data_IF_855713198116
#
_entry.id   IF_855713198116
#
_cell.length_a   1.000
_cell.length_b   1.000
_cell.length_c   1.000
_cell.angle_alpha   90.00
_cell.angle_beta   90.00
_cell.angle_gamma   90.00
#
_symmetry.space_group_name_H-M   'P 1'
#
loop_
_entity.id
_entity.type
_entity.pdbx_description
1 polymer ?
#
# COMPACT_ATOMS: atom_id res chain seq x y z
N UNK A 1 0.77 -26.27 2.51
CA UNK A 1 0.32 -24.64 2.02
C UNK A 1 1.29 -23.66 2.39
N UNK A 2 2.24 -23.43 3.11
CA UNK A 2 3.28 -21.97 2.95
C UNK A 2 4.08 -22.08 1.23
N UNK A 3 4.14 -22.92 0.46
CA UNK A 3 4.78 -22.86 -0.34
C UNK A 3 3.93 -22.38 -1.61
N UNK A 4 2.85 -22.01 -1.56
CA UNK A 4 1.71 -21.85 -2.25
C UNK A 4 1.48 -20.48 -2.27
N UNK A 5 1.64 -19.83 -1.03
CA UNK A 5 0.73 -18.56 -0.31
C UNK A 5 2.38 -17.80 -0.89
N UNK A 6 3.56 -18.36 -0.94
CA UNK A 6 4.79 -17.32 -1.68
C UNK A 6 4.68 -17.47 -2.61
N UNK A 7 4.57 -18.80 -3.73
CA UNK A 7 4.39 -18.07 -4.98
C UNK A 7 3.02 -17.35 -5.69
N UNK A 8 2.07 -17.46 -5.00
CA UNK A 8 0.76 -16.22 -5.13
C UNK A 8 1.58 -14.96 -4.86
N UNK A 9 1.88 -14.89 -3.97
CA UNK A 9 2.38 -13.55 -3.15
C UNK A 9 3.55 -13.41 -4.26
N UNK A 10 4.23 -14.19 -5.15
CA UNK A 10 5.21 -13.66 -5.97
C UNK A 10 4.38 -12.85 -7.30
N UNK A 11 3.71 -13.98 -8.02
CA UNK A 11 2.86 -13.33 -8.58
C UNK A 11 2.36 -12.13 -8.45
N UNK A 12 1.26 -12.29 -7.70
CA UNK A 12 0.39 -11.11 -7.33
C UNK A 12 1.16 -9.27 -7.44
N UNK A 13 2.59 -9.61 -6.88
CA UNK A 13 3.70 -8.26 -6.84
C UNK A 13 4.40 -8.30 -8.22
N UNK A 14 4.32 -8.75 -9.00
CA UNK A 14 4.24 -8.90 -10.72
C UNK A 14 3.36 -8.15 -10.87
N UNK A 15 2.27 -8.48 -10.57
CA UNK A 15 0.84 -7.32 -11.40
C UNK A 15 1.06 -5.98 -11.18
N UNK A 16 1.43 -5.66 -9.67
CA UNK A 16 1.49 -3.95 -9.60
C UNK A 16 1.89 -3.40 -10.23
N UNK A 17 1.33 -2.36 -10.74
CA UNK A 17 1.72 -1.04 -10.79
C UNK A 17 2.88 -1.30 -12.40
N UNK A 18 1.96 -2.18 -13.43
CA UNK A 18 1.97 -2.50 -14.40
C UNK A 18 0.65 -2.57 -15.16
N UNK A 19 1.29 -3.18 -16.62
CA UNK A 19 0.36 -2.58 -18.19
C UNK A 19 -1.23 -3.79 -17.69
N UNK A 20 -1.28 -4.37 -16.74
CA UNK A 20 -2.63 -4.89 -16.57
C UNK A 20 -3.86 -4.12 -16.02
N UNK A 21 -5.14 -4.88 -16.10
CA UNK A 21 -6.29 -3.68 -16.36
C UNK A 21 -6.68 -3.42 -14.55
N UNK A 22 -7.32 -2.73 -14.12
CA UNK A 22 -7.42 -2.53 -12.61
C UNK A 22 -8.10 -3.56 -11.69
N UNK A 23 -8.87 -4.16 -12.20
CA UNK A 23 -9.22 -5.21 -11.29
C UNK A 23 -8.13 -6.28 -11.06
N UNK A 24 -7.15 -6.68 -12.02
CA UNK A 24 -6.61 -7.72 -12.08
C UNK A 24 -5.41 -6.92 -10.86
N UNK A 25 -5.19 -5.67 -10.95
CA UNK A 25 -4.11 -5.51 -10.04
C UNK A 25 -4.80 -4.71 -8.02
N UNK A 26 -6.08 -4.61 -8.23
CA UNK A 26 -6.52 -5.04 -6.79
C UNK A 26 -6.93 -6.31 -6.35
N UNK A 27 -6.64 -7.51 -7.23
CA UNK A 27 -7.17 -8.45 -6.86
C UNK A 27 -5.53 -8.90 -6.44
N UNK A 28 -4.73 -8.34 -7.16
CA UNK A 28 -3.58 -8.96 -6.88
C UNK A 28 -2.97 -8.28 -5.04
N UNK A 29 -3.63 -6.87 -5.15
CA UNK A 29 -3.48 -6.23 -3.87
C UNK A 29 -3.84 -6.99 -2.75
N UNK A 30 -4.93 -7.14 -2.83
CA UNK A 30 -5.62 -8.89 -1.59
C UNK A 30 -4.61 -9.49 -1.52
N UNK A 31 -4.11 -10.19 -2.34
CA UNK A 31 -3.26 -11.26 -2.07
C UNK A 31 -1.94 -10.74 -1.45
N UNK A 32 -1.29 -9.61 -1.40
CA UNK A 32 -0.83 -9.35 -0.85
C UNK A 32 -1.17 -8.76 0.48
N UNK A 33 -1.77 -8.20 0.51
CA UNK A 33 -2.71 -8.04 2.19
C UNK A 33 -2.78 -8.96 2.90
N UNK A 34 -3.30 -10.07 2.30
CA UNK A 34 -3.26 -11.61 2.85
C UNK A 34 -2.37 -12.22 3.45
N UNK A 35 -0.89 -11.73 2.49
CA UNK A 35 0.15 -12.44 3.06
C UNK A 35 0.93 -12.19 4.38
N UNK A 36 1.80 -13.04 4.84
CA UNK A 36 3.29 -12.86 6.17
C UNK A 36 3.32 -11.78 6.25
N UNK A 37 3.59 -10.87 7.47
CA UNK A 37 4.62 -9.49 6.96
C UNK A 37 6.25 -9.93 6.95
N UNK A 38 6.77 -11.28 6.83
CA UNK A 38 8.02 -11.81 6.84
C UNK A 38 8.30 -11.89 5.33
N UNK A 39 7.24 -11.59 4.45
CA UNK A 39 7.42 -11.17 2.53
C UNK A 39 7.77 -9.94 2.57
N UNK A 40 7.05 -8.95 3.01
CA UNK A 40 7.50 -7.73 2.91
C UNK A 40 8.84 -7.23 3.26
N UNK A 41 9.23 -6.46 1.17
CA UNK A 41 10.61 -6.17 0.95
C UNK A 41 10.40 -4.80 0.75
N UNK A 42 11.39 -3.90 0.66
CA UNK A 42 11.74 -2.68 0.35
C UNK A 42 11.24 -2.29 -1.01
N UNK A 43 11.45 -3.21 -2.24
CA UNK A 43 10.80 -3.02 -3.47
C UNK A 43 9.22 -3.30 -3.55
N UNK A 44 8.60 -4.05 -2.72
CA UNK A 44 7.28 -3.66 -2.60
C UNK A 44 6.76 -2.69 -2.30
N UNK A 45 7.13 -1.90 -1.20
CA UNK A 45 6.96 -0.94 -0.47
C UNK A 45 6.50 0.35 -1.45
N UNK A 46 8.10 0.40 -1.90
CA UNK A 46 8.40 1.25 -3.57
C UNK A 46 7.41 1.26 -4.66
N UNK A 47 6.94 -0.05 -4.74
CA UNK A 47 5.44 0.05 -5.52
C UNK A 47 4.18 0.27 -4.63
N UNK A 48 3.95 0.07 -4.18
CA UNK A 48 2.64 0.25 -2.68
C UNK A 48 3.12 1.93 -2.97
N UNK A 49 3.86 2.96 -2.73
CA UNK A 49 4.11 3.81 -2.48
C UNK A 49 3.77 4.64 -4.19
N UNK A 50 4.07 4.53 -5.27
CA UNK A 50 3.87 4.39 -6.19
C UNK A 50 2.16 4.29 -6.90
N UNK A 51 1.62 3.18 -6.28
CA UNK A 51 0.79 2.64 -6.32
C UNK A 51 -0.70 4.56 -5.71
N UNK A 52 -0.69 4.40 -4.63
CA UNK A 52 -0.78 5.31 -4.10
C UNK A 52 -0.47 6.95 -4.51
N UNK A 53 0.98 7.06 -4.61
CA UNK A 53 0.98 8.34 -5.21
C UNK A 53 0.31 8.40 -6.75
N UNK A 54 -0.42 7.89 -7.67
CA UNK A 54 -0.52 7.12 -8.87
C UNK A 54 0.67 7.96 -9.92
N UNK A 55 1.68 6.96 -9.43
CA UNK A 55 2.82 7.54 -10.68
C UNK A 55 3.32 6.06 -11.58
N UNK A 56 2.48 5.23 -11.66
CA UNK A 56 2.39 3.80 -12.37
C UNK A 56 2.03 4.32 -13.72
N UNK A 57 2.49 3.27 -14.49
CA UNK A 57 2.48 3.51 -16.08
C UNK A 57 0.40 3.80 -16.47
N UNK A 58 -0.33 2.80 -15.97
CA UNK A 58 -1.49 2.59 -15.42
C UNK A 58 -2.15 3.31 -15.02
N UNK A 59 -3.19 4.67 -14.83
CA UNK A 59 -3.43 5.46 -13.73
C UNK A 59 -4.38 4.43 -12.76
N UNK A 60 -4.05 4.50 -11.43
CA UNK A 60 -4.52 3.88 -10.18
C UNK A 60 -5.28 4.67 -10.03
N UNK A 61 -6.31 3.70 -9.43
CA UNK A 61 -8.09 4.38 -9.06
C UNK A 61 -7.82 4.39 -7.22
N UNK A 62 -8.57 5.24 -7.18
CA UNK A 62 -8.49 5.63 -5.75
C UNK A 62 -8.77 4.42 -4.57
N UNK A 63 -9.46 3.33 -5.08
CA UNK A 63 -9.56 1.98 -4.01
C UNK A 63 -8.28 1.59 -3.76
N UNK A 64 -7.62 1.21 -5.10
CA UNK A 64 -6.23 0.65 -5.36
C UNK A 64 -5.09 1.40 -4.67
N UNK A 65 -4.98 2.82 -4.44
CA UNK A 65 -4.66 3.79 -3.23
C UNK A 65 -4.46 3.57 -2.37
N UNK A 66 -5.97 3.53 -1.76
CA UNK A 66 -6.64 3.41 -0.19
C UNK A 66 -6.09 1.84 0.15
N UNK A 67 -6.35 0.91 -0.79
CA UNK A 67 -5.27 -0.51 -0.44
C UNK A 67 -3.76 -0.64 -0.06
N UNK A 68 -3.45 -0.05 -0.99
CA UNK A 68 -1.97 -0.03 -1.00
C UNK A 68 -1.75 1.10 0.40
N UNK A 69 -2.23 2.35 0.89
CA UNK A 69 -1.92 2.81 1.93
C UNK A 69 -2.38 1.60 3.36
N UNK A 70 -3.57 0.83 3.35
CA UNK A 70 -3.77 -0.26 4.22
C UNK A 70 -2.63 -1.38 4.22
N UNK A 71 -2.11 -1.32 3.32
CA UNK A 71 -1.00 -2.61 3.37
C UNK A 71 0.20 -1.96 3.87
N UNK A 72 0.63 -0.65 3.54
CA UNK A 72 1.77 0.07 3.90
C UNK A 72 1.91 0.74 5.54
N UNK A 73 0.49 0.60 5.99
CA UNK A 73 0.57 1.10 7.37
C UNK A 73 0.54 0.15 8.40
N UNK A 74 -0.48 -0.88 8.19
CA UNK A 74 -0.94 -2.17 8.99
C UNK A 74 -0.06 -3.74 8.88
N UNK A 75 0.69 -3.32 7.36
CA UNK A 75 1.33 -5.00 7.57
C UNK A 75 3.16 -4.98 7.55
N UNK A 76 3.49 -3.37 7.04
CA UNK A 76 4.91 -3.59 6.79
C UNK A 76 5.54 -3.01 8.32
N UNK A 77 6.76 -3.61 8.62
CA UNK A 77 7.44 -3.17 10.03
C UNK A 77 8.15 -2.07 10.44
N UNK A 78 8.48 -1.15 8.98
CA UNK A 78 8.65 0.44 9.47
C UNK A 78 7.32 1.23 9.18
N UNK A 79 6.18 0.87 9.10
CA UNK A 79 5.42 1.85 8.59
C UNK A 79 5.15 3.71 9.35
N UNK A 80 5.83 3.35 10.43
CA UNK A 80 6.33 4.77 11.03
C UNK A 80 7.00 5.41 9.85
N UNK A 81 7.89 5.13 9.18
CA UNK A 81 9.29 5.54 8.60
C UNK A 81 8.14 5.73 7.00
N UNK A 82 7.19 5.10 6.59
CA UNK A 82 6.29 5.25 5.09
C UNK A 82 5.34 6.30 5.33
N UNK A 83 4.99 6.42 6.46
CA UNK A 83 3.66 7.39 6.61
C UNK A 83 4.44 8.82 6.85
N UNK A 84 5.82 8.79 7.67
CA UNK A 84 6.58 10.31 7.45
C UNK A 84 7.11 10.85 6.42
N UNK A 85 7.24 9.49 5.35
CA UNK A 85 7.87 9.88 4.14
C UNK A 85 6.72 10.40 3.40
N UNK A 86 5.36 9.79 3.27
CA UNK A 86 4.51 10.20 2.18
C UNK A 86 4.02 11.69 2.69
N UNK A 87 3.48 11.78 4.06
CA UNK A 87 3.36 13.56 4.50
C UNK A 87 4.47 14.02 3.83
N UNK A 88 5.78 14.29 4.53
CA UNK A 88 6.72 15.08 3.76
C UNK A 88 6.77 15.20 2.13
N UNK A 89 5.62 14.63 1.60
CA UNK A 89 6.27 14.70 -0.10
C UNK A 89 4.63 15.23 -0.39
N UNK A 90 3.71 15.06 0.78
CA UNK A 90 2.14 16.14 0.31
C UNK A 90 2.03 16.76 -0.64
N UNK A 91 1.76 17.39 -1.60
CA UNK A 91 1.35 18.26 -2.87
C UNK A 91 0.67 19.53 -2.06
N UNK A 92 0.60 20.92 -1.88
CA UNK A 92 0.12 21.86 -1.33
C UNK A 92 -1.80 21.86 -2.05
N UNK A 93 -1.43 21.35 -3.02
CA UNK A 93 -3.24 20.56 -3.85
C UNK A 93 -2.80 19.48 -4.21
N UNK A 94 -3.46 18.31 -3.31
CA UNK A 94 -3.56 16.90 -4.03
C UNK A 94 -4.46 16.67 -4.70
N UNK A 95 -4.14 15.89 -5.80
CA UNK A 95 -5.31 15.94 -7.00
C UNK A 95 -6.10 15.05 -6.72
N UNK A 96 -6.39 14.01 -5.97
CA UNK A 96 -7.64 13.42 -5.03
C UNK A 96 -7.73 13.52 -3.46
N UNK A 97 -8.21 14.37 -3.48
CA UNK A 97 -8.77 14.92 -2.23
C UNK A 97 -9.07 13.61 -1.19
N UNK A 98 -10.10 12.43 -1.47
CA UNK A 98 -10.46 11.43 -1.04
C UNK A 98 -9.44 10.47 -0.48
N UNK A 99 -8.52 10.29 -1.74
CA UNK A 99 -7.56 9.38 -0.72
C UNK A 99 -6.39 9.85 -0.33
N UNK A 100 -6.61 11.23 -0.04
CA UNK A 100 -5.50 12.04 1.34
C UNK A 100 -6.59 12.01 2.50
N UNK A 101 -7.73 12.38 2.31
CA UNK A 101 -8.01 12.37 3.71
C UNK A 101 -8.52 10.83 4.40
N UNK A 102 -8.59 10.14 3.35
CA UNK A 102 -8.22 8.53 3.83
C UNK A 102 -6.86 8.49 4.59
N UNK A 103 -5.98 8.91 3.98
CA UNK A 103 -4.46 8.36 4.54
C UNK A 103 -4.08 8.98 5.77
N UNK A 104 -4.82 10.25 6.15
CA UNK A 104 -4.96 10.97 7.26
C UNK A 104 -5.18 10.50 8.68
N UNK A 105 -6.54 9.39 7.91
CA UNK A 105 -7.34 9.01 9.39
C UNK A 105 -6.68 7.51 9.86
N UNK A 106 -6.07 7.21 8.24
CA UNK A 106 -5.40 5.95 8.24
C UNK A 106 -4.19 6.39 9.86
N UNK A 107 -3.35 6.99 9.50
CA UNK A 107 -2.17 7.46 10.17
C UNK A 107 -2.87 7.85 11.15
N UNK A 108 -4.00 8.74 11.73
CA UNK A 108 -4.40 8.87 12.86
C UNK A 108 -4.79 7.39 14.09
N UNK A 109 -5.53 6.28 13.17
CA UNK A 109 -5.62 5.06 13.60
C UNK A 109 -4.56 4.37 14.00
N UNK A 110 -3.60 4.69 13.43
CA UNK A 110 -2.34 3.48 13.03
C UNK A 110 -1.50 4.20 14.81
N UNK A 111 -1.36 5.57 14.64
CA UNK A 111 -0.84 5.88 16.12
C UNK A 111 -1.58 5.49 17.31
N UNK A 112 -2.53 5.94 17.40
CA UNK A 112 -3.80 5.26 18.65
C UNK A 112 -3.41 3.65 18.48
N UNK A 113 -2.57 2.70 17.83
CA UNK A 113 -2.92 1.38 18.05
C UNK A 113 -1.28 1.22 18.94
N UNK A 114 -0.21 1.74 18.26
CA UNK A 114 0.76 2.06 18.90
C UNK A 114 0.79 2.12 20.02
N UNK A 115 -0.51 3.34 20.22
CA UNK A 115 -0.27 3.73 22.33
C UNK A 115 -0.91 3.24 22.87
N UNK A 116 -1.71 1.94 22.61
CA UNK A 116 -2.70 1.42 23.50
C UNK A 116 -1.71 -0.41 23.53
N UNK A 117 -0.58 -0.30 22.74
CA UNK A 117 -0.25 -1.65 22.71
C UNK A 117 1.21 -1.10 23.47
N UNK A 118 1.54 0.04 23.91
CA UNK A 118 3.06 0.47 24.30
C UNK A 118 2.45 0.19 26.10
#
# INVERSE_FOLDING_TARGET
MKETLARSYDIARGLLCSNHSQPVQMAALQVIKAAHPSLYDTKLTNVLIKLFRNTCPTPTSTGESQLAIDILLNCVPEQQNVATLLLRTETVHPDDHEKWNYFYKAVESSGLQDELVS
#
